data_IF_466796642438
#
_entry.id   IF_466796642438
#
_cell.length_a   1.000
_cell.length_b   1.000
_cell.length_c   1.000
_cell.angle_alpha   90.00
_cell.angle_beta   90.00
_cell.angle_gamma   90.00
#
_symmetry.space_group_name_H-M   'P 1'
#
loop_
_entity.id
_entity.type
_entity.pdbx_description
1 polymer ?
#
# COMPACT_ATOMS: atom_id res chain seq x y z
N UNK A 1 3.93 19.48 21.58
CA UNK A 1 4.25 19.96 20.75
C UNK A 1 3.40 20.15 19.57
N UNK A 2 3.18 21.20 18.78
CA UNK A 2 2.31 21.33 18.05
C UNK A 2 2.65 21.90 16.57
N UNK A 3 1.80 20.95 15.73
CA UNK A 3 2.67 21.68 14.50
C UNK A 3 1.63 21.86 13.59
N UNK A 4 1.66 22.94 13.19
CA UNK A 4 0.60 24.07 11.99
C UNK A 4 1.00 23.44 10.70
N UNK A 5 0.34 22.69 9.72
CA UNK A 5 0.06 22.79 8.38
C UNK A 5 -0.74 23.12 7.38
N UNK A 6 -0.85 22.73 6.34
CA UNK A 6 -1.50 23.18 4.93
C UNK A 6 -2.57 22.06 5.46
N UNK A 7 -3.91 22.50 5.10
CA UNK A 7 -5.11 21.55 5.09
C UNK A 7 -5.57 21.22 3.93
N UNK A 8 -5.31 19.54 4.03
CA UNK A 8 -5.50 19.33 2.09
C UNK A 8 -6.69 17.87 3.05
N UNK A 9 -7.54 18.15 2.80
CA UNK A 9 -8.92 17.51 3.38
C UNK A 9 -9.17 15.85 2.50
N UNK A 10 -8.50 15.39 1.64
CA UNK A 10 -8.95 14.56 0.60
C UNK A 10 -7.43 13.30 1.15
N UNK A 11 -8.16 12.09 1.94
CA UNK A 11 -7.02 11.05 1.87
C UNK A 11 -6.72 10.16 0.32
N UNK A 12 -5.88 9.10 0.03
CA UNK A 12 -6.09 8.17 -0.73
C UNK A 12 -7.41 7.23 -0.93
N UNK A 13 -7.53 6.89 0.78
CA UNK A 13 -8.83 6.00 0.95
C UNK A 13 -10.13 6.67 0.12
N UNK A 14 -10.27 7.81 0.55
CA UNK A 14 -11.72 8.63 0.30
C UNK A 14 -11.49 8.83 -0.99
N UNK A 15 -10.38 8.92 -2.00
CA UNK A 15 -10.21 9.12 -3.27
C UNK A 15 -10.98 8.05 -4.30
N UNK A 16 -10.10 7.18 -3.49
CA UNK A 16 -10.38 5.76 -4.26
C UNK A 16 -11.75 5.51 -4.51
N UNK A 17 -12.27 5.45 -2.97
CA UNK A 17 -13.87 5.26 -3.30
C UNK A 17 -14.88 5.65 -4.12
N UNK A 18 -14.08 7.30 -4.15
CA UNK A 18 -14.77 8.35 -4.73
C UNK A 18 -14.86 7.96 -5.89
N UNK A 19 -13.67 7.64 -6.54
CA UNK A 19 -13.48 7.10 -8.12
C UNK A 19 -14.24 6.31 -8.20
N UNK A 20 -14.13 5.07 -7.53
CA UNK A 20 -14.95 3.53 -8.18
C UNK A 20 -16.60 3.99 -8.28
N UNK A 21 -17.12 4.83 -7.26
CA UNK A 21 -18.96 5.17 -7.33
C UNK A 21 -18.62 6.22 -8.61
N UNK A 22 -17.42 7.00 -9.17
CA UNK A 22 -17.80 7.97 -10.28
C UNK A 22 -17.40 7.25 -11.07
N UNK A 23 -16.92 6.14 -11.75
CA UNK A 23 -16.39 5.44 -12.79
C UNK A 23 -15.52 5.41 -13.10
N UNK A 24 -14.51 6.55 -12.29
CA UNK A 24 -13.15 6.25 -13.09
C UNK A 24 -11.93 6.04 -12.00
N UNK A 25 -12.45 4.85 -11.71
CA UNK A 25 -11.58 4.10 -10.90
C UNK A 25 -10.63 3.20 -11.48
N UNK A 26 -10.45 2.99 -12.70
CA UNK A 26 -9.60 3.04 -13.68
C UNK A 26 -8.37 3.15 -13.56
N UNK A 27 -8.29 4.88 -14.03
CA UNK A 27 -7.38 6.12 -14.10
C UNK A 27 -6.67 5.98 -12.62
N UNK A 28 -7.88 6.07 -11.70
CA UNK A 28 -7.29 6.66 -10.30
C UNK A 28 -6.21 5.92 -9.50
N UNK A 29 -6.96 4.26 -9.92
CA UNK A 29 -6.30 3.52 -8.78
C UNK A 29 -5.02 2.99 -10.00
N UNK A 30 -4.89 3.32 -10.70
CA UNK A 30 -3.73 2.61 -12.10
C UNK A 30 -2.08 4.05 -11.49
N UNK A 31 -2.85 5.29 -11.27
CA UNK A 31 -2.13 6.51 -10.86
C UNK A 31 -1.41 6.34 -9.48
N UNK A 32 -2.43 5.62 -8.73
CA UNK A 32 -2.14 5.88 -7.09
C UNK A 32 -1.18 4.37 -6.80
N UNK A 33 -1.42 3.71 -7.50
CA UNK A 33 -0.43 2.36 -7.99
C UNK A 33 0.81 2.94 -8.28
N UNK A 34 1.20 3.79 -9.73
CA UNK A 34 2.41 4.55 -10.13
C UNK A 34 3.31 5.06 -8.94
N UNK A 35 2.40 6.08 -8.25
CA UNK A 35 2.56 6.84 -7.18
C UNK A 35 3.34 6.60 -6.61
N UNK A 36 2.98 5.21 -5.59
CA UNK A 36 3.34 4.89 -4.34
C UNK A 36 4.42 4.33 -4.68
N UNK A 37 4.93 3.39 -5.79
CA UNK A 37 6.08 2.97 -6.35
C UNK A 37 7.02 3.62 -6.88
N UNK A 38 6.93 5.08 -7.20
CA UNK A 38 7.79 6.15 -7.33
C UNK A 38 8.12 6.65 -6.16
N UNK A 39 7.23 7.38 -5.57
CA UNK A 39 7.66 7.95 -4.29
C UNK A 39 8.32 6.84 -3.19
N UNK A 40 8.21 5.97 -2.94
CA UNK A 40 8.51 4.85 -1.85
C UNK A 40 10.11 4.70 -2.33
N UNK A 41 10.02 4.35 -3.60
CA UNK A 41 11.53 3.97 -4.59
C UNK A 41 12.26 5.44 -4.12
N UNK A 42 12.01 6.48 -4.19
CA UNK A 42 12.48 7.90 -4.33
C UNK A 42 13.57 8.00 -2.81
N UNK A 43 12.24 7.69 -2.07
CA UNK A 43 12.52 7.38 -0.28
C UNK A 43 13.23 6.82 0.33
N UNK A 44 13.81 5.40 -0.48
CA UNK A 44 14.48 4.75 -0.12
C UNK A 44 15.73 5.57 -0.85
N UNK A 45 15.74 5.79 -1.85
CA UNK A 45 17.12 6.00 -2.81
C UNK A 45 17.85 7.55 -1.94
N UNK A 46 17.15 8.17 -1.12
CA UNK A 46 17.38 9.17 0.11
C UNK A 46 17.78 8.67 1.43
N UNK A 47 17.32 7.37 1.47
CA UNK A 47 17.97 6.99 2.72
C UNK A 47 17.14 6.99 3.86
N UNK A 48 15.45 7.83 3.36
CA UNK A 48 14.20 7.70 3.91
C UNK A 48 13.18 6.00 3.75
N UNK A 49 12.93 6.11 5.10
CA UNK A 49 11.70 5.19 5.44
C UNK A 49 10.69 5.44 6.32
N UNK A 50 9.44 5.51 5.47
CA UNK A 50 8.23 5.76 6.05
C UNK A 50 7.46 4.93 7.42
N UNK A 51 7.46 3.72 6.94
CA UNK A 51 7.44 2.75 8.09
C UNK A 51 5.97 2.65 8.34
N UNK A 52 5.20 3.13 7.39
CA UNK A 52 3.47 3.93 7.64
C UNK A 52 2.72 4.12 6.79
N UNK A 53 3.30 3.50 5.44
CA UNK A 53 2.16 3.71 4.28
C UNK A 53 1.37 2.96 4.11
N UNK A 54 -0.22 3.42 3.85
CA UNK A 54 -1.35 3.35 3.88
C UNK A 54 -2.45 4.42 3.30
N UNK A 55 -3.40 4.08 2.59
CA UNK A 55 -4.24 4.90 2.32
C UNK A 55 -4.84 6.00 2.98
N UNK A 56 -4.94 5.95 4.45
CA UNK A 56 -5.06 6.96 5.28
C UNK A 56 -3.87 7.85 5.60
N UNK A 57 -2.86 7.85 5.40
CA UNK A 57 -1.65 8.33 6.02
C UNK A 57 -0.66 8.96 4.29
N UNK A 58 -2.18 9.11 3.53
CA UNK A 58 -1.52 9.60 1.90
C UNK A 58 -2.80 10.25 1.83
N UNK A 59 -2.27 11.78 1.22
CA UNK A 59 -3.22 12.94 0.99
C UNK A 59 -3.53 13.25 0.00
N UNK A 60 -4.51 13.48 -1.13
CA UNK A 60 -4.35 13.88 -2.57
C UNK A 60 -4.93 15.23 -2.41
N UNK A 61 -3.41 15.89 -2.99
CA UNK A 61 -4.03 17.91 -3.62
C UNK A 61 -3.52 17.53 -5.35
N UNK A 62 -4.62 18.08 -6.13
CA UNK A 62 -4.58 18.29 -7.51
C UNK A 62 -3.61 16.69 -8.36
N UNK A 63 -4.51 15.57 -8.23
CA UNK A 63 -4.41 14.31 -8.16
C UNK A 63 -2.96 13.95 -7.72
N UNK A 64 -1.78 14.62 -7.05
CA UNK A 64 -0.41 13.84 -6.22
C UNK A 64 -0.80 13.32 -5.24
N UNK A 65 -0.40 12.03 -5.06
CA UNK A 65 -0.10 11.57 -3.61
C UNK A 65 0.99 12.80 -2.59
N UNK A 66 0.38 13.02 -1.63
CA UNK A 66 0.98 13.62 -0.08
C UNK A 66 1.51 12.89 1.03
N UNK A 67 2.67 12.06 1.60
CA UNK A 67 3.08 11.58 2.22
C UNK A 67 2.63 12.22 3.57
N UNK A 68 1.83 11.97 4.79
CA UNK A 68 1.63 12.42 5.96
C UNK A 68 2.32 11.36 7.27
N UNK A 69 2.39 11.65 8.63
CA UNK A 69 2.16 11.21 9.43
C UNK A 69 3.68 10.22 9.76
N UNK A 70 4.52 11.34 9.69
CA UNK A 70 5.79 10.81 9.35
C UNK A 70 6.58 10.02 10.97
N UNK A 71 5.65 9.51 11.94
CA UNK A 71 5.46 9.01 13.39
C UNK A 71 6.96 8.26 13.43
N UNK A 72 6.68 6.86 12.35
CA UNK A 72 7.72 6.04 12.95
C UNK A 72 9.07 6.07 11.27
N UNK A 73 8.71 6.97 10.71
CA UNK A 73 9.65 7.46 10.09
C UNK A 73 11.13 7.46 10.74
N UNK A 74 11.99 6.84 9.29
CA UNK A 74 13.82 7.10 9.74
C UNK A 74 14.27 7.71 8.37
N UNK A 75 15.25 8.33 9.03
CA UNK A 75 16.59 9.13 7.80
C UNK A 75 17.61 8.83 8.12
N UNK A 76 18.49 8.17 7.24
CA UNK A 76 20.08 7.83 7.80
C UNK A 76 20.87 8.63 8.24
N UNK A 77 20.11 10.27 7.75
CA UNK A 77 21.17 11.27 8.63
C UNK A 77 21.16 11.90 10.28
N UNK A 78 20.12 10.83 10.22
CA UNK A 78 19.66 11.49 12.04
C UNK A 78 20.56 10.48 13.10
N UNK A 79 20.33 10.86 13.93
CA UNK A 79 20.99 10.07 15.46
C UNK A 79 19.96 8.63 15.54
N UNK A 80 20.58 8.05 14.76
CA UNK A 80 19.81 6.40 15.03
C UNK A 80 20.07 5.71 15.73
N UNK A 81 19.81 4.72 16.90
CA UNK A 81 20.24 3.39 17.42
C UNK A 81 20.61 2.25 16.28
N UNK A 82 21.48 1.36 16.72
CA UNK A 82 21.64 0.35 16.01
C UNK A 82 20.55 -0.42 15.23
N UNK A 83 19.90 -0.34 16.57
CA UNK A 83 18.56 -1.13 15.37
C UNK A 83 17.44 -0.62 14.83
N UNK A 84 17.61 1.03 14.69
CA UNK A 84 16.72 1.97 13.81
C UNK A 84 17.76 1.54 12.57
N UNK A 85 19.38 1.78 12.54
CA UNK A 85 20.33 1.61 11.45
C UNK A 85 19.93 0.62 10.93
N UNK A 86 20.04 -0.67 11.55
CA UNK A 86 19.70 -1.82 10.99
C UNK A 86 18.05 -2.44 10.49
N UNK A 87 17.48 -1.67 11.00
CA UNK A 87 16.08 -1.51 10.45
C UNK A 87 15.76 -0.93 8.79
N UNK A 88 17.03 0.11 8.37
CA UNK A 88 16.95 0.64 7.47
C UNK A 88 17.26 -0.09 6.22
N UNK A 89 18.34 -1.39 6.59
CA UNK A 89 19.23 -1.79 6.07
C UNK A 89 18.07 -3.13 5.49
N UNK A 90 17.50 -3.57 6.43
CA UNK A 90 16.46 -4.94 6.32
C UNK A 90 15.40 -4.79 6.03
N UNK A 91 14.82 -3.44 5.93
CA UNK A 91 13.37 -3.53 5.26
C UNK A 91 13.34 -2.00 4.08
N UNK A 92 14.43 -2.60 3.09
CA UNK A 92 14.47 -2.38 1.45
C UNK A 92 13.47 -2.60 0.78
N UNK A 93 12.37 -1.83 0.31
CA UNK A 93 11.50 -1.73 -0.54
C UNK A 93 10.39 -2.40 0.71
N UNK A 94 9.95 -2.24 2.24
CA UNK A 94 8.92 -2.14 3.19
C UNK A 94 8.16 -1.50 2.68
N UNK A 95 7.90 0.09 2.54
CA UNK A 95 6.92 1.13 2.25
C UNK A 95 6.62 0.67 0.97
N UNK A 96 7.32 0.33 -0.39
CA UNK A 96 6.14 0.34 -1.01
C UNK A 96 5.61 -1.13 -1.41
N UNK A 97 6.14 -2.12 -0.54
CA UNK A 97 4.84 -3.40 0.20
C UNK A 97 4.01 -3.24 0.64
N UNK A 98 3.93 -2.49 1.55
CA UNK A 98 3.30 -1.83 2.62
C UNK A 98 2.43 -1.38 2.00
N UNK A 99 2.54 -0.06 1.45
CA UNK A 99 1.64 0.90 0.52
C UNK A 99 0.62 -0.10 -0.15
N UNK A 100 1.11 -0.81 -1.43
CA UNK A 100 0.69 -1.98 -2.39
C UNK A 100 -0.12 -2.68 -1.33
N UNK A 101 0.15 -3.57 -0.71
CA UNK A 101 -1.08 -4.03 0.41
C UNK A 101 -2.62 -3.64 0.85
N UNK A 102 -2.18 -2.74 1.66
CA UNK A 102 -2.72 -1.63 2.18
C UNK A 102 -3.59 -1.40 1.21
N UNK A 103 -2.90 -0.23 0.01
CA UNK A 103 -4.23 -0.05 -1.27
C UNK A 103 -4.56 -1.04 -1.64
N UNK A 104 -4.71 -2.30 -1.82
CA UNK A 104 -4.89 -3.41 -2.27
C UNK A 104 -6.55 -3.72 -1.72
N UNK A 105 -5.78 -3.99 -0.47
CA UNK A 105 -7.18 -4.44 0.90
C UNK A 105 -8.31 -3.58 0.73
N UNK A 106 -7.70 -1.95 0.48
CA UNK A 106 -8.64 -0.94 0.34
C UNK A 106 -9.56 -1.01 -0.30
N UNK A 107 -8.95 -0.90 -1.80
CA UNK A 107 -9.49 -0.90 -2.55
C UNK A 107 -10.62 -1.99 -3.24
N UNK A 108 -10.54 -3.26 -2.68
CA UNK A 108 -11.31 -4.49 -2.60
C UNK A 108 -12.14 -4.45 -1.19
N UNK A 109 -11.47 -3.69 -0.47
CA UNK A 109 -13.00 -3.01 0.70
C UNK A 109 -14.44 -2.23 -0.03
N UNK A 110 -13.93 -1.37 -0.80
CA UNK A 110 -14.79 -0.31 -1.71
C UNK A 110 -15.35 -0.99 -2.67
N UNK A 111 -14.70 -2.36 -2.97
CA UNK A 111 -15.85 -2.90 -3.93
C UNK A 111 -16.41 -3.99 -3.44
N UNK A 112 -17.07 -4.10 -1.80
CA UNK A 112 -17.24 -4.98 -0.87
C UNK A 112 -17.25 -6.33 -0.86
N UNK A 113 -15.76 -6.54 -0.81
CA UNK A 113 -14.99 -7.84 -0.47
C UNK A 113 -14.89 -7.12 1.37
N UNK A 114 -15.62 -7.03 1.93
CA UNK A 114 -15.65 -6.80 3.33
C UNK A 114 -15.08 -7.61 4.36
N UNK A 115 -14.84 -8.70 3.94
CA UNK A 115 -14.10 -9.52 5.15
C UNK A 115 -12.90 -9.86 4.53
N UNK A 116 -11.90 -9.65 5.43
CA UNK A 116 -10.13 -10.01 4.95
C UNK A 116 -9.75 -11.66 4.78
N UNK A 117 -10.62 -12.29 5.02
CA UNK A 117 -10.29 -13.43 4.42
C UNK A 117 -10.78 -13.74 2.86
N UNK A 118 -11.90 -13.15 2.36
CA UNK A 118 -12.86 -13.15 1.26
C UNK A 118 -11.42 -11.87 0.17
N UNK A 119 -10.51 -10.98 0.81
CA UNK A 119 -9.76 -10.29 -0.14
C UNK A 119 -8.47 -10.91 -0.46
N UNK A 120 -8.23 -12.10 1.33
CA UNK A 120 -7.23 -12.43 0.81
C UNK A 120 -6.91 -13.93 -0.37
N UNK A 121 -8.21 -14.42 -0.35
CA UNK A 121 -8.86 -15.42 -1.11
C UNK A 121 -8.75 -14.91 -2.92
N UNK A 122 -9.17 -13.80 -2.79
CA UNK A 122 -9.29 -13.34 -4.18
C UNK A 122 -7.66 -12.72 -4.66
N UNK A 123 -6.61 -12.18 -3.81
CA UNK A 123 -5.43 -11.80 -3.92
C UNK A 123 -4.71 -12.99 -4.06
N UNK A 124 -4.71 -14.34 -3.69
CA UNK A 124 -4.24 -15.64 -3.91
C UNK A 124 -4.36 -15.81 -5.44
N UNK A 125 -5.48 -15.56 -5.55
CA UNK A 125 -5.98 -16.26 -7.08
C UNK A 125 -5.96 -15.33 -8.15
N UNK A 126 -5.56 -13.99 -7.60
CA UNK A 126 -5.06 -13.22 -8.58
C UNK A 126 -2.92 -13.63 -8.66
N UNK A 127 -2.84 -13.96 -7.81
CA UNK A 127 -1.10 -14.26 -7.59
C UNK A 127 -0.95 -15.66 -8.09
N UNK A 128 -1.91 -16.52 -8.22
CA UNK A 128 -1.95 -18.21 -8.89
C UNK A 128 -2.29 -18.01 -10.09
N UNK A 129 -2.92 -16.92 -11.03
CA UNK A 129 -3.63 -16.76 -12.21
C UNK A 129 -3.78 -15.17 -12.57
N UNK A 130 -3.70 -14.38 -13.20
CA UNK A 130 -3.62 -13.35 -13.60
C UNK A 130 -5.15 -12.95 -14.49
N UNK A 131 -5.38 -13.91 -15.62
CA UNK A 131 -6.49 -14.49 -16.01
C UNK A 131 -7.61 -15.06 -15.30
N UNK A 132 -7.62 -15.16 -13.68
CA UNK A 132 -8.54 -15.63 -12.90
C UNK A 132 -9.88 -15.00 -12.91
N UNK A 133 -11.19 -16.04 -13.14
CA UNK A 133 -12.38 -15.59 -13.37
C UNK A 133 -12.73 -14.40 -12.17
N UNK A 134 -11.84 -14.78 -10.86
CA UNK A 134 -12.14 -14.11 -9.78
C UNK A 134 -12.03 -12.90 -9.78
N UNK A 135 -10.93 -12.52 -10.65
CA UNK A 135 -10.58 -11.12 -11.09
C UNK A 135 -11.84 -9.91 -11.30
N UNK A 136 -12.56 -10.78 -12.44
CA UNK A 136 -13.85 -10.27 -13.52
C UNK A 136 -14.64 -8.98 -12.71
N UNK A 137 -15.24 -8.76 -11.05
CA UNK A 137 -15.80 -7.71 -10.50
C UNK A 137 -14.69 -6.95 -10.60
N UNK A 138 -13.28 -6.67 -10.44
CA UNK A 138 -12.28 -6.16 -10.02
C UNK A 138 -12.00 -5.44 -11.66
N UNK A 139 -12.21 -6.32 -12.62
CA UNK A 139 -12.13 -5.64 -13.99
C UNK A 139 -13.29 -4.62 -14.33
N UNK A 140 -14.28 -5.42 -13.84
CA UNK A 140 -15.37 -4.22 -14.15
C UNK A 140 -15.39 -3.04 -13.10
N UNK A 141 -14.44 -3.17 -12.35
CA UNK A 141 -14.63 -1.58 -11.31
C UNK A 141 -13.10 -0.72 -11.96
N UNK A 142 -12.31 -1.32 -12.49
CA UNK A 142 -10.65 -0.77 -12.16
C UNK A 142 -10.09 -1.16 -13.55
N UNK A 143 -10.88 -1.49 -14.88
CA UNK A 143 -10.62 -1.64 -16.15
C UNK A 143 -9.45 -2.71 -16.52
N UNK A 144 -8.85 -3.57 -16.96
CA UNK A 144 -8.00 -4.35 -17.38
C UNK A 144 -6.86 -4.05 -16.42
N UNK A 145 -6.20 -2.67 -16.95
CA UNK A 145 -4.85 -2.56 -16.22
C UNK A 145 -4.89 -2.28 -14.93
N UNK A 146 -6.21 -2.03 -14.09
CA UNK A 146 -6.03 -1.81 -12.39
C UNK A 146 -5.96 -3.39 -12.17
N UNK A 147 -6.83 -4.11 -12.91
CA UNK A 147 -7.27 -6.14 -12.81
C UNK A 147 -4.87 -6.19 -12.87
N UNK A 148 -4.66 -5.90 -13.68
CA UNK A 148 -3.27 -6.58 -14.16
C UNK A 148 -2.30 -5.65 -13.13
N UNK A 149 -2.44 -4.82 -12.36
CA UNK A 149 -1.61 -4.00 -11.47
C UNK A 149 -1.75 -4.93 -10.31
N UNK A 150 -3.14 -5.56 -9.91
CA UNK A 150 -3.25 -5.81 -8.57
C UNK A 150 -2.89 -7.38 -8.61
N UNK A 151 -2.72 -8.02 -9.78
CA UNK A 151 -2.29 -9.76 -10.26
C UNK A 151 -0.37 -9.49 -10.41
N UNK A 152 -0.05 -8.43 -10.96
CA UNK A 152 1.30 -8.20 -11.04
C UNK A 152 1.95 -8.09 -9.90
N UNK A 153 1.45 -7.28 -8.65
CA UNK A 153 1.82 -7.29 -7.13
C UNK A 153 0.80 -8.29 -6.42
N UNK A 154 -0.33 -9.18 -6.58
CA UNK A 154 -0.75 -9.70 -5.62
C UNK A 154 0.60 -10.65 -4.99
N UNK A 155 1.13 -11.55 -5.48
CA UNK A 155 2.08 -11.94 -4.46
C UNK A 155 3.01 -11.16 -3.14
N UNK A 156 3.44 -9.94 -3.87
CA UNK A 156 3.54 -9.41 -2.43
C UNK A 156 2.68 -8.75 -1.97
N UNK A 157 1.43 -8.47 -2.09
CA UNK A 157 0.11 -8.05 -1.11
C UNK A 157 -0.13 -9.62 -0.23
N UNK A 158 -0.39 -10.80 -0.45
CA UNK A 158 -0.65 -11.87 -0.31
C UNK A 158 0.57 -12.03 0.89
N UNK A 159 1.60 -12.25 0.67
CA UNK A 159 2.95 -12.46 1.67
C UNK A 159 2.88 -11.52 2.82
N UNK A 160 2.70 -10.43 2.60
CA UNK A 160 2.69 -8.75 3.48
C UNK A 160 1.50 -9.12 4.96
N UNK A 161 0.26 -9.69 3.82
CA UNK A 161 -0.66 -9.85 4.32
C UNK A 161 -0.66 -11.14 5.82
N UNK A 162 0.15 -11.93 5.46
CA UNK A 162 0.33 -13.07 6.26
C UNK A 162 1.21 -12.93 7.07
N UNK A 163 2.30 -12.13 6.82
CA UNK A 163 3.38 -11.72 7.90
C UNK A 163 2.61 -11.05 8.90
N UNK A 164 2.10 -9.82 8.20
CA UNK A 164 1.08 -8.80 9.29
C UNK A 164 0.25 -10.01 10.43
N UNK A 165 -0.49 -11.18 9.50
CA UNK A 165 -1.33 -12.43 10.03
C UNK A 165 -0.25 -12.70 11.61
N UNK A 166 1.13 -12.96 11.26
CA UNK A 166 1.75 -13.62 12.59
C UNK A 166 1.88 -12.58 13.13
N UNK A 167 2.47 -11.75 13.18
CA UNK A 167 2.93 -9.86 13.43
C UNK A 167 1.57 -9.81 14.60
N UNK A 168 0.41 -10.05 14.45
CA UNK A 168 -0.42 -9.55 15.35
C UNK A 168 -0.63 -10.53 16.63
N UNK A 169 -0.23 -12.10 16.31
CA UNK A 169 -0.11 -12.67 17.48
C UNK A 169 1.34 -12.90 18.24
N UNK A 170 2.11 -12.50 17.47
CA UNK A 170 3.34 -12.63 17.85
C UNK A 170 4.71 -11.57 17.48
N UNK A 171 4.47 -10.49 18.20
CA UNK A 171 5.37 -9.36 17.52
C UNK A 171 6.43 -9.62 16.79
N UNK A 172 7.46 -10.46 17.24
CA UNK A 172 8.75 -11.03 17.15
C UNK A 172 8.80 -12.54 16.31
N UNK A 173 7.28 -12.86 15.77
CA UNK A 173 7.20 -14.33 15.40
C UNK A 173 7.12 -14.17 13.58
N UNK A 174 7.52 -13.16 12.74
CA UNK A 174 7.73 -13.27 11.59
C UNK A 174 9.17 -12.22 11.24
N UNK A 175 9.97 -11.74 10.50
CA UNK A 175 10.42 -10.85 9.72
C UNK A 175 10.55 -10.39 8.45
N UNK A 176 10.22 -9.08 8.00
CA UNK A 176 10.28 -8.45 6.34
C UNK A 176 11.43 -9.61 5.70
N UNK A 177 11.38 -10.38 4.55
CA UNK A 177 12.09 -10.65 3.68
C UNK A 177 11.59 -10.61 2.47
N UNK A 178 11.99 -10.19 1.14
CA UNK A 178 11.64 -9.63 0.10
C UNK A 178 12.18 -10.73 -0.87
N UNK A 179 12.39 -11.92 -0.85
CA UNK A 179 12.19 -13.40 -1.43
C UNK A 179 10.85 -13.43 -2.46
#
# INVERSE_FOLDING_TARGET
>A
MVIFLEHVPETLGSWVRRSVAEGSGSTVFAEAVGQIIDATAWMEKQGFHHFDVHPGNILIHDGRLIFTDFGLSLHRDFDLTANEESSLSTHRGFDRDTGLMHLFHWTLFELGYTSRSRRLELLRAAAADPAASALNPVRAALGEKGADLIAEHASVAVRMTEMFAVLMRDAFGAKYDRR
#
